data_IF_959089993432
#
_entry.id   IF_959089993432
#
_cell.length_a   1.000
_cell.length_b   1.000
_cell.length_c   1.000
_cell.angle_alpha   90.00
_cell.angle_beta   90.00
_cell.angle_gamma   90.00
#
_symmetry.space_group_name_H-M   'P 1'
#
loop_
_entity.id
_entity.type
_entity.pdbx_description
1 polymer ?
#
# COMPACT_ATOMS: atom_id res chain seq x y z
N UNK A 1 -10.38 -0.06 27.77
CA UNK A 1 -8.91 0.82 27.21
C UNK A 1 -7.73 -0.08 26.91
N UNK A 2 -7.10 -0.74 25.77
CA UNK A 2 -6.28 -1.68 25.25
C UNK A 2 -4.85 -0.95 25.67
N UNK A 3 -4.45 -1.71 26.96
CA UNK A 3 -3.05 -1.61 27.30
C UNK A 3 -2.29 -1.67 25.77
N UNK A 4 -1.16 -0.48 25.76
CA UNK A 4 -0.36 -1.05 24.81
C UNK A 4 1.21 -1.53 25.22
N UNK A 5 1.02 -2.77 25.16
CA UNK A 5 2.27 -3.55 25.33
C UNK A 5 3.56 -2.93 24.79
N UNK A 6 4.20 -2.41 25.43
CA UNK A 6 5.72 -1.96 24.55
C UNK A 6 6.25 -3.29 24.53
N UNK A 7 6.37 -3.70 23.32
CA UNK A 7 7.30 -4.96 23.30
C UNK A 7 8.70 -4.34 23.17
N UNK A 8 9.79 -5.28 23.52
CA UNK A 8 11.10 -4.95 23.48
C UNK A 8 11.89 -5.94 22.72
N UNK A 9 12.51 -5.34 21.31
CA UNK A 9 13.61 -5.98 20.32
C UNK A 9 15.04 -6.15 20.53
N UNK A 10 15.48 -7.08 20.10
CA UNK A 10 17.05 -6.73 19.93
C UNK A 10 17.06 -6.20 17.95
N UNK A 11 17.86 -5.74 17.66
CA UNK A 11 18.05 -4.88 16.59
C UNK A 11 19.47 -4.67 15.85
N UNK A 12 20.10 -5.66 15.53
CA UNK A 12 21.67 -5.47 15.07
C UNK A 12 21.56 -4.72 13.68
N UNK A 13 22.37 -3.85 13.80
CA UNK A 13 22.93 -2.61 12.54
C UNK A 13 24.44 -3.00 12.57
N UNK A 14 24.43 -2.90 11.11
CA UNK A 14 25.31 -2.59 10.59
C UNK A 14 26.42 -1.21 11.68
N UNK A 15 27.46 -1.17 11.14
CA UNK A 15 28.14 0.71 12.15
C UNK A 15 28.14 1.94 11.47
N UNK A 16 27.67 1.14 9.88
CA UNK A 16 27.35 2.72 9.18
C UNK A 16 25.70 3.03 9.30
N UNK A 17 25.15 2.23 9.49
CA UNK A 17 23.59 2.20 9.42
C UNK A 17 23.00 2.76 11.31
N UNK A 18 24.23 2.24 11.83
CA UNK A 18 23.97 2.73 13.36
C UNK A 18 24.15 4.11 13.51
N UNK A 19 25.63 4.16 12.49
CA UNK A 19 25.89 5.94 13.10
C UNK A 19 25.24 7.11 12.05
N UNK A 20 24.98 6.24 10.74
CA UNK A 20 24.05 7.33 10.20
C UNK A 20 22.39 7.93 11.31
N UNK A 21 21.84 6.50 11.80
CA UNK A 21 20.66 7.15 12.77
C UNK A 21 20.82 7.59 13.60
N UNK A 22 22.23 7.60 14.55
CA UNK A 22 22.26 8.63 15.43
C UNK A 22 22.63 9.75 15.06
N UNK A 23 23.49 9.84 13.69
CA UNK A 23 23.44 11.40 13.08
C UNK A 23 21.99 12.27 12.76
N UNK A 24 21.08 11.39 12.04
CA UNK A 24 19.95 11.64 11.86
C UNK A 24 18.60 12.41 13.15
N UNK A 25 18.94 11.23 13.99
CA UNK A 25 18.15 11.48 15.10
C UNK A 25 18.38 12.47 15.94
N UNK A 26 19.94 12.87 16.11
CA UNK A 26 20.53 14.00 16.55
C UNK A 26 19.69 15.44 15.83
N UNK A 27 19.90 15.59 14.50
CA UNK A 27 19.35 16.64 13.51
C UNK A 27 17.67 16.72 13.76
N UNK A 28 17.30 15.87 14.44
CA UNK A 28 15.56 15.95 14.15
C UNK A 28 15.18 16.15 15.79
N UNK A 29 16.36 16.42 16.89
CA UNK A 29 16.68 16.68 18.09
C UNK A 29 14.96 15.42 18.56
N UNK A 30 16.04 13.81 18.47
CA UNK A 30 14.90 13.15 19.12
C UNK A 30 16.07 11.94 19.37
N UNK A 31 15.44 11.35 20.49
CA UNK A 31 16.69 10.28 20.94
C UNK A 31 16.54 9.22 19.71
N UNK A 32 17.52 7.77 19.55
CA UNK A 32 18.23 6.74 18.51
C UNK A 32 16.79 6.02 18.89
N UNK A 33 16.23 5.51 19.91
CA UNK A 33 15.07 4.75 19.67
C UNK A 33 13.60 5.75 19.47
N UNK A 34 13.54 6.84 19.63
CA UNK A 34 12.04 7.87 18.56
C UNK A 34 12.35 7.65 17.41
N UNK A 35 13.53 8.04 16.90
CA UNK A 35 14.15 7.53 15.60
C UNK A 35 13.66 6.77 15.04
N UNK A 36 14.42 5.73 15.71
CA UNK A 36 14.06 4.16 15.16
C UNK A 36 12.53 3.79 14.71
N UNK A 37 11.83 4.00 16.16
CA UNK A 37 9.88 3.74 16.13
C UNK A 37 9.23 4.43 14.90
N UNK A 38 10.16 6.17 14.67
CA UNK A 38 9.25 6.58 13.52
C UNK A 38 9.32 6.28 12.54
N UNK A 39 10.99 5.80 12.33
CA UNK A 39 10.79 5.27 10.74
C UNK A 39 10.37 3.51 10.54
N UNK A 40 10.54 2.99 11.38
CA UNK A 40 10.03 1.59 11.49
C UNK A 40 8.22 1.96 11.31
N UNK A 41 7.89 2.98 11.80
CA UNK A 41 5.74 3.51 11.14
C UNK A 41 5.57 4.12 10.18
N UNK A 42 6.57 4.79 9.90
CA UNK A 42 6.29 5.28 8.39
C UNK A 42 6.44 4.38 7.47
N UNK A 43 7.65 3.29 7.53
CA UNK A 43 7.95 2.09 6.76
C UNK A 43 6.57 1.15 6.35
N UNK A 44 6.49 0.99 7.94
CA UNK A 44 4.92 0.38 7.59
C UNK A 44 3.41 0.74 7.06
N UNK A 45 3.51 2.01 6.67
CA UNK A 45 2.30 2.56 6.40
C UNK A 45 2.85 2.73 5.04
N UNK A 46 4.06 2.89 4.06
CA UNK A 46 4.02 2.93 2.73
C UNK A 46 4.20 1.71 2.63
N UNK A 47 4.82 0.35 3.09
CA UNK A 47 4.86 -0.88 3.01
C UNK A 47 3.92 -1.44 2.73
N UNK A 48 2.31 -0.71 3.07
CA UNK A 48 0.43 -1.91 3.61
C UNK A 48 0.52 -0.82 2.29
N UNK A 49 0.61 0.19 1.91
CA UNK A 49 0.05 0.96 0.78
C UNK A 49 0.29 0.52 -0.80
N UNK A 50 1.87 -0.14 -0.67
CA UNK A 50 1.75 -0.77 -1.38
C UNK A 50 1.70 -2.08 -1.82
N UNK A 51 1.62 -3.01 -0.73
CA UNK A 51 1.07 -4.23 -0.62
C UNK A 51 -0.33 -3.79 -1.00
N UNK A 52 -1.28 -2.75 -1.17
CA UNK A 52 -2.76 -2.63 -1.13
C UNK A 52 -2.66 -2.43 -2.59
N UNK A 53 -2.03 -1.56 -3.14
CA UNK A 53 -1.78 -1.27 -4.82
C UNK A 53 -1.64 -2.29 -5.48
N UNK A 54 -0.38 -3.04 -4.99
CA UNK A 54 -0.18 -4.54 -5.98
C UNK A 54 -1.22 -5.40 -6.01
N UNK A 55 -2.11 -5.89 -4.96
CA UNK A 55 -3.15 -6.44 -4.29
C UNK A 55 -4.24 -6.08 -5.17
N UNK A 56 -4.52 -4.97 -5.32
CA UNK A 56 -5.54 -4.18 -6.40
C UNK A 56 -5.27 -4.25 -7.74
N UNK A 57 -4.20 -4.09 -8.01
CA UNK A 57 -3.69 -4.24 -9.31
C UNK A 57 -3.37 -5.86 -9.89
N UNK A 58 -3.46 -6.95 -9.25
CA UNK A 58 -3.50 -7.90 -9.81
C UNK A 58 -5.14 -8.70 -9.43
N UNK A 59 -5.75 -8.26 -8.74
CA UNK A 59 -7.35 -7.77 -9.07
C UNK A 59 -8.07 -7.85 -10.21
N UNK A 60 -7.41 -6.48 -10.50
CA UNK A 60 -8.16 -5.49 -11.04
C UNK A 60 -7.73 -6.20 -13.04
N UNK A 61 -6.42 -6.82 -13.15
CA UNK A 61 -5.94 -7.40 -14.16
C UNK A 61 -7.11 -9.03 -14.24
N UNK A 62 -7.30 -9.58 -13.27
CA UNK A 62 -7.69 -10.64 -13.32
C UNK A 62 -9.22 -10.80 -13.80
N UNK A 63 -10.16 -9.68 -13.08
CA UNK A 63 -11.88 -8.83 -13.52
C UNK A 63 -11.55 -8.04 -15.01
N UNK A 64 -10.47 -7.35 -15.33
CA UNK A 64 -10.65 -7.18 -16.99
C UNK A 64 -10.94 -7.78 -18.00
N UNK A 65 -11.08 -8.60 -18.31
CA UNK A 65 -11.16 -9.52 -19.63
C UNK A 65 -12.88 -9.46 -19.39
N UNK A 66 -13.08 -10.21 -17.92
CA UNK A 66 -14.83 -10.21 -17.71
C UNK A 66 -15.30 -9.17 -17.96
N UNK A 67 -15.19 -8.14 -16.88
CA UNK A 67 -15.95 -6.61 -17.00
C UNK A 67 -15.87 -6.05 -18.35
N UNK A 68 -14.68 -6.55 -19.38
CA UNK A 68 -15.07 -5.73 -20.39
C UNK A 68 -15.78 -6.80 -21.21
N UNK A 69 -16.14 -8.14 -21.25
CA UNK A 69 -16.80 -8.79 -21.94
C UNK A 69 -18.68 -8.57 -21.74
N UNK A 70 -18.60 -8.19 -20.20
CA UNK A 70 -20.19 -7.72 -19.81
C UNK A 70 -20.87 -6.73 -20.39
N UNK A 71 -19.22 -5.58 -20.26
CA UNK A 71 -19.60 -4.19 -20.85
C UNK A 71 -20.22 -4.45 -22.24
N UNK A 72 -19.34 -5.05 -23.30
CA UNK A 72 -19.90 -4.84 -24.40
C UNK A 72 -21.32 -5.76 -24.67
N UNK A 73 -21.53 -6.78 -23.96
CA UNK A 73 -23.01 -7.16 -24.00
C UNK A 73 -24.16 -6.59 -23.50
N UNK A 74 -23.93 -5.11 -22.22
CA UNK A 74 -24.52 -4.47 -22.25
C UNK A 74 -24.78 -3.32 -23.10
N UNK A 75 -24.03 -3.29 -24.05
CA UNK A 75 -23.85 -1.97 -25.38
C UNK A 75 -24.77 -2.84 -26.29
N UNK A 76 -24.55 -3.95 -26.51
CA UNK A 76 -25.44 -4.69 -27.43
C UNK A 76 -27.07 -4.67 -26.87
N UNK A 77 -27.42 -4.54 -25.79
CA UNK A 77 -28.52 -4.81 -25.32
C UNK A 77 -29.15 -3.60 -25.63
N UNK A 78 -28.41 -2.15 -25.11
CA UNK A 78 -28.57 -1.00 -24.87
C UNK A 78 -29.05 -0.09 -26.36
N UNK A 79 -28.58 -1.01 -27.04
CA UNK A 79 -29.17 -0.50 -28.83
C UNK A 79 -30.00 -0.55 -29.26
N UNK A 80 -30.56 0.73 -30.02
CA UNK A 80 -31.90 1.02 -30.24
C UNK A 80 -31.88 -0.46 -31.67
N UNK A 81 -33.14 -0.92 -30.99
CA UNK A 81 -33.29 -1.96 -32.33
C UNK A 81 -33.81 -1.07 -33.52
N UNK A 82 -32.88 -1.66 -34.76
CA UNK A 82 -33.18 -1.07 -36.21
C UNK A 82 -34.51 -1.34 -36.50
N UNK A 83 -35.08 -0.20 -36.89
CA UNK A 83 -36.06 0.58 -37.59
C UNK A 83 -36.83 -0.62 -38.14
N UNK A 84 -37.75 -1.10 -38.51
CA UNK A 84 -38.56 -2.40 -39.55
C UNK A 84 -38.77 -1.29 -40.75
N UNK A 85 -37.85 -1.60 -41.92
CA UNK A 85 -37.80 -0.49 -43.28
C UNK A 85 -39.36 -1.46 -44.00
N UNK A 86 -40.51 -0.41 -43.70
CA UNK A 86 -41.83 -0.30 -43.77
C UNK A 86 -41.66 -0.49 -45.79
#
# INVERSE_FOLDING_TARGET
>A
MRELTMAQINLKLDEEQLTRTNYLAARVHSTRTAYIREAIREYNVRTERQLLASRLQEVSEKVRDESLSVSREMEVADSPLPKEDD
#
